data_IF_350982931829
#
_entry.id   IF_350982931829
#
_cell.length_a   1.000
_cell.length_b   1.000
_cell.length_c   1.000
_cell.angle_alpha   90.00
_cell.angle_beta   90.00
_cell.angle_gamma   90.00
#
_symmetry.space_group_name_H-M   'P 1'
#
loop_
_entity.id
_entity.type
_entity.pdbx_description
1 polymer ?
#
# COMPACT_ATOMS: atom_id res chain seq x y z
N UNK A 1 24.90 4.63 29.48
CA UNK A 1 24.55 4.55 30.87
C UNK A 1 23.36 3.56 30.55
N UNK A 2 23.03 2.65 31.20
CA UNK A 2 22.28 1.40 30.69
C UNK A 2 20.95 2.38 31.68
N UNK A 3 19.55 1.95 30.93
CA UNK A 3 18.42 2.41 31.49
C UNK A 3 18.23 1.33 32.75
N UNK A 4 17.81 1.40 33.97
CA UNK A 4 17.86 0.58 35.03
C UNK A 4 15.83 0.60 34.61
N UNK A 5 15.19 -0.89 35.41
CA UNK A 5 14.26 -1.31 35.00
C UNK A 5 13.04 -0.54 35.63
N UNK A 6 13.15 0.36 36.37
CA UNK A 6 12.44 1.11 36.50
C UNK A 6 12.27 2.44 36.12
N UNK A 7 12.90 2.75 35.24
CA UNK A 7 13.14 3.87 34.27
C UNK A 7 12.52 3.52 33.15
N UNK A 8 12.70 2.09 32.76
CA UNK A 8 12.52 1.91 31.64
C UNK A 8 10.55 1.85 31.64
N UNK A 9 10.02 1.24 32.35
CA UNK A 9 8.78 0.94 33.05
C UNK A 9 8.09 2.44 32.97
N UNK A 10 8.90 3.48 33.55
CA UNK A 10 8.46 4.74 33.64
C UNK A 10 8.15 5.50 32.00
N UNK A 11 8.90 4.72 31.45
CA UNK A 11 8.72 5.57 29.66
C UNK A 11 7.57 4.64 29.03
N UNK A 12 7.84 3.30 29.43
CA UNK A 12 6.64 2.54 28.74
C UNK A 12 4.78 3.09 29.34
N UNK A 13 4.73 3.22 30.93
CA UNK A 13 3.82 4.29 30.89
C UNK A 13 3.43 5.36 30.16
N UNK A 14 4.39 6.33 29.76
CA UNK A 14 4.25 7.33 28.96
C UNK A 14 4.02 7.09 27.44
N UNK A 15 4.44 5.80 26.73
CA UNK A 15 4.23 5.61 25.95
C UNK A 15 2.88 5.53 25.43
N UNK A 16 2.35 4.20 26.31
CA UNK A 16 0.99 3.89 26.57
C UNK A 16 -0.06 5.12 26.65
N UNK A 17 0.67 6.55 27.18
CA UNK A 17 -0.15 7.55 27.18
C UNK A 17 -0.21 8.47 26.46
N UNK A 18 0.54 7.75 24.99
CA UNK A 18 0.62 8.81 24.02
C UNK A 18 2.35 9.83 23.84
N UNK A 19 2.96 9.78 25.12
CA UNK A 19 4.44 10.26 24.95
C UNK A 19 5.52 10.06 23.81
N UNK A 20 5.93 10.76 22.95
CA UNK A 20 6.70 10.63 21.76
C UNK A 20 7.90 10.68 22.27
N UNK A 21 8.14 11.93 23.17
CA UNK A 21 9.63 11.75 23.50
C UNK A 21 9.81 10.86 24.19
N UNK A 22 9.17 10.10 25.16
CA UNK A 22 9.12 8.87 25.97
C UNK A 22 9.82 7.57 25.13
N UNK A 23 9.32 7.54 24.29
CA UNK A 23 8.86 6.70 22.55
C UNK A 23 10.60 6.83 22.59
N UNK A 24 11.15 7.74 21.62
CA UNK A 24 12.15 8.00 21.25
C UNK A 24 13.33 7.90 22.52
N UNK A 25 12.86 8.07 23.57
CA UNK A 25 14.44 7.84 24.49
C UNK A 25 14.58 6.44 24.92
N UNK A 26 12.87 5.52 24.69
CA UNK A 26 13.14 4.29 24.56
C UNK A 26 13.99 3.59 23.25
N UNK A 27 13.53 3.97 22.61
CA UNK A 27 14.13 3.51 21.18
C UNK A 27 15.16 3.79 21.00
N UNK A 28 15.98 4.49 20.94
CA UNK A 28 17.48 5.20 21.33
C UNK A 28 18.56 4.11 22.35
N UNK A 29 17.82 3.44 23.34
CA UNK A 29 18.41 2.61 24.39
C UNK A 29 18.44 1.59 23.38
N UNK A 30 17.75 1.32 23.03
CA UNK A 30 17.01 -0.09 22.26
C UNK A 30 17.76 -0.25 20.72
N UNK A 31 18.38 0.98 20.11
CA UNK A 31 18.96 0.66 19.13
C UNK A 31 20.46 -0.19 18.33
N UNK A 32 21.04 -0.28 19.75
CA UNK A 32 22.19 -1.69 19.18
C UNK A 32 21.48 -2.85 18.60
N UNK A 33 19.99 -3.29 19.47
CA UNK A 33 19.38 -4.44 18.94
C UNK A 33 19.15 -4.40 17.41
N UNK A 34 18.41 -2.88 16.72
CA UNK A 34 18.35 -3.20 15.39
C UNK A 34 19.85 -2.84 14.24
N UNK A 35 20.62 -2.60 15.10
CA UNK A 35 21.73 -2.33 14.24
C UNK A 35 22.11 -4.15 14.49
N UNK A 36 22.15 -4.78 15.57
CA UNK A 36 22.77 -6.27 15.68
C UNK A 36 21.68 -7.09 14.48
N UNK A 37 20.19 -7.29 14.32
CA UNK A 37 19.47 -7.41 13.96
C UNK A 37 19.70 -7.42 11.96
N UNK A 38 19.93 -5.89 11.79
CA UNK A 38 20.29 -5.24 10.11
C UNK A 38 20.99 -5.92 10.00
N UNK A 39 22.42 -6.51 10.76
CA UNK A 39 23.69 -7.08 10.03
C UNK A 39 23.02 -8.08 10.07
N UNK A 40 22.44 -9.17 10.63
CA UNK A 40 22.14 -10.67 10.79
C UNK A 40 21.17 -10.86 9.56
N UNK A 41 20.22 -9.86 8.92
CA UNK A 41 18.92 -10.62 8.40
C UNK A 41 19.06 -9.33 7.44
N UNK A 42 19.22 -10.41 5.79
CA UNK A 42 19.31 -9.19 4.34
C UNK A 42 17.93 -8.95 4.49
N UNK A 43 17.11 -8.00 4.27
CA UNK A 43 15.32 -7.68 3.26
C UNK A 43 16.03 -6.72 2.29
N UNK A 44 15.59 -7.43 1.02
CA UNK A 44 15.60 -7.10 -0.25
C UNK A 44 14.68 -5.19 -0.31
N UNK A 45 15.36 -4.53 -1.18
CA UNK A 45 15.06 -3.23 -1.36
C UNK A 45 15.12 -2.32 0.02
N UNK A 46 15.25 -2.96 1.21
CA UNK A 46 15.81 -2.06 2.51
C UNK A 46 16.98 -1.46 2.57
N UNK A 47 17.00 0.10 2.90
CA UNK A 47 18.03 0.39 3.17
C UNK A 47 18.18 0.89 4.73
N UNK A 48 19.21 1.43 5.05
CA UNK A 48 19.53 1.79 6.99
C UNK A 48 18.17 2.60 7.58
N UNK A 49 17.43 3.56 6.90
CA UNK A 49 16.42 4.47 7.51
C UNK A 49 15.37 3.49 7.31
N UNK A 50 15.00 2.39 6.60
CA UNK A 50 13.84 1.97 6.52
C UNK A 50 13.83 1.02 7.84
N UNK A 51 15.08 -0.02 8.04
CA UNK A 51 15.51 -0.28 9.07
C UNK A 51 15.00 0.23 10.38
N UNK A 52 15.44 1.68 10.60
CA UNK A 52 15.35 2.66 11.70
C UNK A 52 13.89 2.88 11.84
N UNK A 53 13.37 2.96 10.86
CA UNK A 53 11.80 3.42 11.03
C UNK A 53 10.72 2.09 11.35
N UNK A 54 10.62 0.90 10.92
CA UNK A 54 10.51 -0.05 10.95
C UNK A 54 10.47 -0.77 12.42
N UNK A 55 12.14 -0.23 12.91
CA UNK A 55 12.56 -0.90 14.27
C UNK A 55 11.34 0.31 15.75
N UNK A 56 11.24 1.53 14.96
CA UNK A 56 10.53 2.08 15.91
C UNK A 56 9.61 1.88 16.02
N UNK A 57 8.72 2.00 14.90
CA UNK A 57 7.28 1.35 14.70
C UNK A 57 6.75 0.04 15.52
N UNK A 58 8.27 -0.97 15.11
CA UNK A 58 7.86 -2.01 16.31
C UNK A 58 7.88 -1.75 17.88
N UNK A 59 9.05 -0.80 17.84
CA UNK A 59 9.55 -0.36 19.46
C UNK A 59 7.99 0.07 20.11
N UNK A 60 6.98 1.03 19.47
CA UNK A 60 6.12 1.69 19.51
C UNK A 60 4.56 0.52 20.14
N UNK A 61 4.22 -0.07 19.16
CA UNK A 61 3.67 -1.15 19.12
C UNK A 61 4.11 -2.02 20.40
N UNK A 62 5.26 -2.83 20.59
CA UNK A 62 5.66 -3.32 21.39
C UNK A 62 5.48 -2.74 23.07
N UNK A 63 5.90 -1.90 23.27
CA UNK A 63 5.74 -0.54 24.09
C UNK A 63 4.28 -0.58 24.73
N UNK A 64 3.27 -0.43 23.44
CA UNK A 64 1.76 -0.43 23.76
C UNK A 64 1.12 -1.83 24.22
N UNK A 65 1.53 -2.72 23.85
CA UNK A 65 1.14 -3.93 24.46
C UNK A 65 2.07 -4.81 25.56
N UNK A 66 2.68 -4.04 25.70
CA UNK A 66 3.83 -4.27 27.15
C UNK A 66 2.85 -4.51 28.05
N UNK A 67 3.04 -5.43 28.99
CA UNK A 67 2.39 -5.70 30.41
C UNK A 67 3.74 -5.39 31.74
N UNK A 68 3.72 -4.44 32.02
CA UNK A 68 4.71 -3.81 33.01
C UNK A 68 4.74 -4.61 34.27
N UNK A 69 3.29 -5.31 34.83
CA UNK A 69 3.56 -6.25 35.90
C UNK A 69 4.81 -7.42 35.43
N UNK A 70 4.63 -7.98 34.69
CA UNK A 70 6.05 -8.68 34.51
C UNK A 70 7.06 -8.41 35.01
N UNK A 71 7.93 -9.29 35.67
CA UNK A 71 9.63 -9.23 35.81
C UNK A 71 10.54 -9.05 34.72
N UNK A 72 10.01 -9.22 33.14
CA UNK A 72 10.54 -9.13 32.33
C UNK A 72 11.30 -7.67 31.84
N UNK A 73 12.50 -8.38 30.94
CA UNK A 73 13.02 -6.55 30.69
C UNK A 73 12.52 -6.26 28.97
N UNK A 74 12.08 -5.03 28.64
CA UNK A 74 11.69 -4.87 27.58
C UNK A 74 12.12 -5.09 26.51
N UNK A 75 14.06 -5.04 26.40
CA UNK A 75 14.67 -5.23 25.18
C UNK A 75 14.47 -6.79 24.78
N UNK A 76 14.68 -7.39 25.80
CA UNK A 76 14.18 -8.95 25.28
C UNK A 76 13.00 -9.20 24.65
N UNK A 77 11.88 -8.83 24.96
CA UNK A 77 10.38 -8.91 24.37
C UNK A 77 10.55 -8.06 22.64
N UNK A 78 10.93 -7.10 23.05
CA UNK A 78 11.06 -6.03 21.75
C UNK A 78 12.32 -6.51 20.55
N UNK A 79 12.92 -7.44 21.25
CA UNK A 79 14.44 -8.42 20.51
C UNK A 79 13.30 -9.86 19.51
N UNK A 80 12.33 -10.14 20.32
CA UNK A 80 11.82 -11.17 19.46
C UNK A 80 10.57 -10.87 18.80
N UNK A 81 9.55 -9.56 19.06
CA UNK A 81 8.08 -9.25 18.15
C UNK A 81 9.60 -8.48 16.99
N UNK A 82 10.31 -7.73 16.60
CA UNK A 82 11.15 -7.54 16.02
C UNK A 82 11.62 -8.42 14.99
N UNK A 83 12.27 -9.72 15.26
CA UNK A 83 12.75 -10.32 14.87
C UNK A 83 11.47 -11.35 14.17
N UNK A 84 10.47 -11.51 14.82
CA UNK A 84 9.18 -12.19 14.13
C UNK A 84 8.79 -10.91 13.18
N UNK A 85 8.39 -9.54 12.75
CA UNK A 85 8.04 -8.63 11.94
C UNK A 85 9.48 -8.74 10.91
N UNK A 86 10.64 -8.89 10.75
CA UNK A 86 11.53 -9.44 9.62
C UNK A 86 11.06 -10.96 9.33
N UNK A 87 11.08 -11.91 10.04
CA UNK A 87 10.77 -13.06 9.49
C UNK A 87 9.25 -12.66 8.71
N UNK A 88 8.33 -12.54 9.10
CA UNK A 88 7.11 -11.79 8.10
C UNK A 88 7.28 -11.29 6.86
N UNK A 89 8.28 -10.37 6.94
CA UNK A 89 8.75 -9.82 5.87
C UNK A 89 9.48 -10.37 4.61
N UNK A 90 10.28 -11.66 5.20
CA UNK A 90 11.20 -11.94 4.28
C UNK A 90 10.31 -12.72 3.32
N UNK A 91 9.25 -13.62 4.43
CA UNK A 91 8.51 -14.89 3.74
C UNK A 91 7.61 -13.74 2.69
N UNK A 92 6.94 -13.25 2.67
CA UNK A 92 5.94 -11.72 2.07
C UNK A 92 6.93 -11.57 0.99
N UNK A 93 8.02 -11.22 0.69
CA UNK A 93 8.80 -10.88 -0.25
C UNK A 93 9.29 -12.23 -0.86
N UNK A 94 9.46 -13.22 -0.30
CA UNK A 94 9.74 -14.86 -0.96
C UNK A 94 8.32 -15.45 -1.68
N UNK A 95 7.07 -15.14 -1.02
CA UNK A 95 5.90 -15.15 -1.83
C UNK A 95 5.77 -14.61 -3.02
N UNK A 96 5.81 -13.04 -3.09
CA UNK A 96 5.55 -11.96 -4.14
C UNK A 96 6.59 -13.09 -4.93
N UNK A 97 7.85 -13.39 -4.42
CA UNK A 97 8.54 -13.82 -5.70
C UNK A 97 8.54 -15.37 -6.35
N UNK A 98 7.79 -16.09 -5.75
CA UNK A 98 7.32 -17.67 -6.32
C UNK A 98 5.98 -17.33 -6.99
N UNK A 99 4.96 -15.78 -6.71
CA UNK A 99 4.12 -15.33 -7.09
C UNK A 99 4.55 -15.32 -8.95
N UNK A 100 5.54 -14.32 -9.01
CA UNK A 100 6.16 -13.76 -10.21
C UNK A 100 7.06 -14.97 -10.82
N UNK A 101 7.59 -15.99 -10.31
CA UNK A 101 8.26 -16.87 -11.03
C UNK A 101 6.95 -17.56 -11.51
N UNK A 102 6.05 -18.15 -11.29
CA UNK A 102 4.85 -18.98 -11.61
C UNK A 102 4.25 -18.34 -13.02
N UNK A 103 4.91 -16.90 -13.26
CA UNK A 103 3.69 -16.33 -14.31
C UNK A 103 4.89 -15.32 -14.63
N UNK A 104 5.77 -16.04 -15.23
CA UNK A 104 7.15 -15.21 -15.89
C UNK A 104 7.82 -16.49 -16.98
N UNK A 105 7.66 -16.36 -17.74
CA UNK A 105 8.16 -17.13 -18.60
C UNK A 105 9.21 -16.33 -19.92
N UNK A 106 10.32 -17.81 -19.88
CA UNK A 106 12.34 -17.67 -20.41
C UNK A 106 12.13 -16.10 -21.17
N UNK A 107 12.83 -15.50 -21.71
CA UNK A 107 13.24 -14.44 -22.66
C UNK A 107 13.04 -15.13 -24.28
N UNK A 108 13.79 -16.52 -23.76
CA UNK A 108 13.92 -17.33 -25.36
C UNK A 108 12.49 -18.19 -25.15
N UNK A 109 11.31 -18.29 -24.40
CA UNK A 109 10.38 -18.53 -24.58
C UNK A 109 9.51 -18.29 -25.73
N UNK A 110 9.26 -19.99 -26.89
CA UNK A 110 8.79 -19.72 -27.57
C UNK A 110 7.32 -19.83 -27.69
N UNK A 111 6.87 -18.40 -28.04
CA UNK A 111 5.05 -17.72 -27.76
C UNK A 111 4.39 -18.51 -28.34
N UNK A 112 4.79 -18.85 -29.52
CA UNK A 112 3.65 -19.65 -30.66
C UNK A 112 3.72 -21.50 -29.72
N UNK A 113 4.24 -21.83 -28.41
CA UNK A 113 3.87 -22.88 -27.90
C UNK A 113 2.82 -23.12 -27.21
N UNK A 114 2.68 -21.33 -26.70
CA UNK A 114 1.02 -21.30 -26.17
C UNK A 114 0.28 -21.58 -27.04
N UNK A 115 -0.48 -23.09 -27.30
CA UNK A 115 -1.93 -23.00 -27.68
C UNK A 115 -3.08 -22.37 -27.45
N UNK A 116 -3.54 -21.11 -27.63
CA UNK A 116 -4.86 -20.67 -27.41
C UNK A 116 -4.94 -20.68 -26.06
N UNK A 117 -4.27 -20.07 -25.05
CA UNK A 117 -4.76 -19.10 -23.52
C UNK A 117 -4.70 -18.13 -23.54
N UNK A 118 -5.70 -17.25 -24.16
CA UNK A 118 -5.99 -16.07 -24.40
C UNK A 118 -5.82 -14.67 -23.10
N UNK A 119 -5.98 -15.43 -21.97
CA UNK A 119 -5.89 -15.38 -20.23
C UNK A 119 -4.71 -14.94 -19.68
N UNK A 120 -3.82 -14.24 -20.47
CA UNK A 120 -2.19 -13.85 -19.78
C UNK A 120 -2.12 -12.48 -19.58
N UNK A 121 -3.11 -11.87 -19.99
CA UNK A 121 -3.32 -10.31 -19.26
C UNK A 121 -4.57 -9.89 -18.41
N UNK A 122 -4.04 -10.05 -17.16
CA UNK A 122 -4.94 -9.47 -16.60
C UNK A 122 -4.15 -8.85 -15.47
N UNK A 123 -4.19 -7.37 -16.41
CA UNK A 123 -3.99 -6.04 -15.52
C UNK A 123 -4.56 -5.32 -16.33
N UNK A 124 -5.92 -4.99 -15.61
CA UNK A 124 -7.27 -3.74 -15.48
C UNK A 124 -7.95 -3.72 -16.48
N UNK A 125 -9.58 -3.80 -15.95
CA UNK A 125 -10.73 -3.64 -16.38
C UNK A 125 -10.77 -2.83 -17.96
N UNK A 126 -10.58 -3.59 -18.77
CA UNK A 126 -11.09 -3.29 -20.22
C UNK A 126 -12.57 -3.59 -19.87
N UNK A 127 -13.51 -2.74 -19.63
CA UNK A 127 -14.99 -2.77 -19.76
C UNK A 127 -15.09 -2.72 -21.54
N UNK A 128 -15.74 -4.17 -22.21
CA UNK A 128 -15.71 -4.17 -23.83
C UNK A 128 -16.71 -2.88 -23.78
N UNK A 129 -16.20 -2.00 -24.85
CA UNK A 129 -17.11 -1.31 -25.14
C UNK A 129 -18.54 -1.58 -25.69
N UNK A 130 -19.04 -2.85 -26.11
CA UNK A 130 -20.09 -3.21 -26.25
C UNK A 130 -20.98 -3.34 -24.89
N UNK A 131 -20.49 -3.55 -23.83
CA UNK A 131 -20.95 -3.19 -22.82
C UNK A 131 -22.05 -1.76 -22.20
N UNK A 132 -21.19 -0.95 -23.29
CA UNK A 132 -21.87 0.53 -22.79
C UNK A 132 -22.64 0.70 -24.44
N UNK A 133 -22.65 0.21 -25.33
CA UNK A 133 -23.94 0.48 -26.16
C UNK A 133 -24.98 0.87 -25.43
N UNK A 134 -25.38 0.18 -24.87
CA UNK A 134 -27.06 0.51 -23.92
C UNK A 134 -27.22 1.60 -23.37
N UNK A 135 -25.94 2.21 -22.80
CA UNK A 135 -26.01 3.37 -21.49
C UNK A 135 -25.60 4.30 -22.78
N UNK A 136 -24.61 4.40 -23.95
CA UNK A 136 -24.67 4.89 -25.19
C UNK A 136 -26.11 5.82 -25.55
N UNK A 137 -26.58 4.83 -25.90
CA UNK A 137 -28.27 5.06 -26.59
C UNK A 137 -29.03 5.95 -25.58
N UNK A 138 -28.67 6.00 -24.23
CA UNK A 138 -29.58 6.65 -23.18
C UNK A 138 -28.64 7.94 -23.10
N UNK A 139 -27.78 8.10 -23.66
CA UNK A 139 -27.51 9.66 -23.34
C UNK A 139 -27.81 10.98 -24.19
N UNK A 140 -28.13 12.32 -23.58
CA UNK A 140 -28.46 13.06 -24.92
C UNK A 140 -27.06 13.44 -25.54
N UNK A 141 -27.27 14.51 -26.79
CA UNK A 141 -26.15 14.69 -27.37
C UNK A 141 -25.03 15.41 -26.39
N UNK A 142 -25.66 16.42 -25.84
CA UNK A 142 -24.57 16.82 -24.79
C UNK A 142 -23.57 15.82 -23.25
N UNK A 143 -24.39 15.38 -23.19
CA UNK A 143 -23.62 13.87 -22.52
C UNK A 143 -22.82 13.13 -23.37
N UNK A 144 -23.63 13.29 -24.77
CA UNK A 144 -22.13 11.56 -25.66
C UNK A 144 -20.90 13.03 -26.10
N UNK A 145 -21.16 13.94 -25.97
CA UNK A 145 -19.89 14.89 -26.35
C UNK A 145 -19.65 14.84 -24.56
N UNK A 146 -19.29 15.13 -23.59
CA UNK A 146 -18.83 15.09 -22.57
C UNK A 146 -18.18 13.66 -22.60
N UNK A 147 -18.93 12.29 -22.85
CA UNK A 147 -17.77 11.31 -23.11
C UNK A 147 -16.90 11.20 -23.97
N UNK A 148 -17.26 11.85 -25.39
CA UNK A 148 -16.25 11.95 -26.32
C UNK A 148 -14.77 12.46 -25.91
N UNK A 149 -15.18 13.56 -25.22
CA UNK A 149 -13.91 14.34 -24.40
C UNK A 149 -13.81 13.89 -23.20
N UNK A 150 -14.23 13.30 -22.45
CA UNK A 150 -13.52 12.11 -21.64
C UNK A 150 -12.97 11.10 -21.70
N UNK A 151 -13.13 10.82 -23.04
CA UNK A 151 -12.44 9.58 -23.84
C UNK A 151 -11.60 10.29 -24.70
N UNK A 152 -10.91 11.57 -25.06
CA UNK A 152 -10.00 12.05 -25.57
C UNK A 152 -10.57 12.13 -27.44
N UNK A 153 -11.43 11.22 -27.34
CA UNK A 153 -11.94 11.41 -28.74
C UNK A 153 -12.40 12.96 -29.48
N UNK A 154 -12.74 13.71 -29.05
CA UNK A 154 -12.45 15.67 -29.21
C UNK A 154 -11.77 15.81 -28.20
N UNK A 155 -11.29 17.30 -28.53
CA UNK A 155 -10.76 18.28 -27.44
C UNK A 155 -11.82 19.66 -27.36
N UNK A 156 -11.10 20.20 -26.16
CA UNK A 156 -12.51 20.93 -25.72
C UNK A 156 -12.00 22.44 -26.61
N UNK A 157 -13.34 23.04 -27.34
CA UNK A 157 -12.96 24.14 -28.26
C UNK A 157 -13.25 25.56 -27.27
N UNK A 158 -13.56 26.35 -27.61
CA UNK A 158 -13.99 28.20 -27.36
C UNK A 158 -15.52 28.07 -27.03
N UNK A 159 -16.34 26.90 -27.74
CA UNK A 159 -17.86 27.10 -27.29
C UNK A 159 -17.87 26.39 -26.33
N UNK A 160 -17.25 25.35 -25.83
CA UNK A 160 -17.29 25.06 -24.75
C UNK A 160 -16.85 25.33 -23.68
N UNK A 161 -16.02 26.32 -23.97
CA UNK A 161 -15.29 27.50 -22.20
C UNK A 161 -16.41 28.36 -22.72
N UNK A 162 -17.10 28.72 -23.46
CA UNK A 162 -17.95 29.21 -23.28
C UNK A 162 -19.32 28.37 -21.94
N UNK A 163 -19.69 28.05 -22.66
CA UNK A 163 -21.10 26.99 -21.67
C UNK A 163 -20.52 26.30 -20.78
N UNK A 164 -19.76 26.05 -20.19
CA UNK A 164 -18.62 25.18 -19.07
C UNK A 164 -19.80 24.52 -17.52
N UNK A 165 -20.80 25.71 -17.62
CA UNK A 165 -21.37 25.57 -16.43
C UNK A 165 -22.62 24.10 -16.64
N UNK A 166 -23.08 24.61 -18.20
CA UNK A 166 -23.98 23.36 -19.03
C UNK A 166 -23.08 22.54 -19.11
N UNK A 167 -22.35 21.81 -19.00
CA UNK A 167 -21.00 21.47 -19.79
C UNK A 167 -21.11 20.18 -18.71
N UNK A 168 -20.56 21.06 -17.64
CA UNK A 168 -20.74 20.30 -16.06
C UNK A 168 -21.94 19.76 -15.44
N UNK A 169 -23.14 20.06 -15.87
CA UNK A 169 -24.49 19.32 -15.65
C UNK A 169 -25.03 17.92 -16.76
N UNK A 170 -24.44 18.49 -17.70
CA UNK A 170 -23.78 16.97 -18.37
C UNK A 170 -23.36 15.92 -18.05
N UNK A 171 -21.77 16.22 -17.81
CA UNK A 171 -20.75 15.41 -17.20
C UNK A 171 -21.40 14.74 -16.01
N UNK A 172 -22.16 15.45 -15.12
CA UNK A 172 -22.83 15.10 -14.05
C UNK A 172 -23.41 13.57 -14.50
N UNK A 173 -24.59 14.20 -15.21
CA UNK A 173 -25.58 13.37 -15.65
C UNK A 173 -25.42 11.84 -16.07
N UNK A 174 -24.77 12.31 -17.40
CA UNK A 174 -23.67 11.04 -17.54
C UNK A 174 -22.88 10.00 -16.53
N UNK A 175 -22.18 10.68 -16.00
CA UNK A 175 -21.47 9.58 -14.86
C UNK A 175 -22.79 8.95 -13.96
N UNK A 176 -24.05 9.72 -13.54
CA UNK A 176 -25.33 9.25 -12.91
C UNK A 176 -25.70 7.84 -14.18
N UNK A 177 -25.75 8.14 -15.10
CA UNK A 177 -26.21 7.26 -15.99
C UNK A 177 -25.43 5.81 -16.15
N UNK A 178 -24.17 6.10 -16.49
CA UNK A 178 -22.91 5.16 -16.50
C UNK A 178 -23.11 4.33 -15.44
N UNK A 179 -23.34 4.86 -13.79
CA UNK A 179 -23.23 4.08 -12.46
C UNK A 179 -24.84 3.77 -12.32
N UNK A 180 -25.98 3.82 -12.86
CA UNK A 180 -26.98 3.11 -12.56
C UNK A 180 -27.00 2.17 -13.55
N UNK A 181 -26.51 2.07 -14.92
CA UNK A 181 -26.67 0.66 -15.93
C UNK A 181 -25.26 -0.05 -16.06
N UNK A 182 -24.09 0.25 -15.46
CA UNK A 182 -22.60 -0.80 -15.67
C UNK A 182 -22.45 -0.88 -14.06
N UNK A 183 -23.12 -0.73 -13.10
CA UNK A 183 -22.40 -1.01 -11.56
C UNK A 183 -23.58 -0.92 -10.48
#
# INVERSE_FOLDING_TARGET
MSLTLTEERKLIVKIQQGDEAALKKLYYHHYPIVNKLMMTYYIESYDRQDWFQEGLIICYLTAKNFDITVKKRFGGYFRVNFQNWIYNIIRKNQRVKRQIQQNTYSFDFDWNTIKDDTNLIVRDESVMVEEWAPVIALLSDLELEELELALGVKEADKDYLADIGLHKRARYRMRQKFRQNLF
#
